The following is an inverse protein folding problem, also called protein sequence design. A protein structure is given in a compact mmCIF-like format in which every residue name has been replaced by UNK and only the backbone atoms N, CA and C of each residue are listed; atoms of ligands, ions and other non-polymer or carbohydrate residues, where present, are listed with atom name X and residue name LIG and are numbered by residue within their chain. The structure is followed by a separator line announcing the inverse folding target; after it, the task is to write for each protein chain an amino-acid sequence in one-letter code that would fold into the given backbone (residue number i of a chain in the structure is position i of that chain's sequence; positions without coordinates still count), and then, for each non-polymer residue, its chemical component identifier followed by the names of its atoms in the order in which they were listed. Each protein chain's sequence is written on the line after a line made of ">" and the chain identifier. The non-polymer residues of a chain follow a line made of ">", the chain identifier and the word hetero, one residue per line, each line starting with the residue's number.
data_IF_708543097908
#
_entry.id   IF_708543097908
#
_cell.length_a   1.000
_cell.length_b   1.000
_cell.length_c   1.000
_cell.angle_alpha   90.00
_cell.angle_beta   90.00
_cell.angle_gamma   90.00
#
_symmetry.space_group_name_H-M   'P 1'
#
loop_
_entity.id
_entity.type
_entity.pdbx_description
1 polymer ?
#
# COMPACT_ATOMS: atom_id res chain seq x y z
N UNK A 1 -9.89 -19.51 -79.54
CA UNK A 1 -8.42 -18.46 -79.07
C UNK A 1 -8.35 -17.86 -77.70
N UNK A 2 -7.64 -18.56 -76.82
CA UNK A 2 -7.51 -18.49 -75.42
C UNK A 2 -7.27 -17.10 -74.53
N UNK A 3 -8.26 -17.03 -73.19
CA UNK A 3 -7.85 -16.27 -72.01
C UNK A 3 -6.96 -14.82 -72.33
N UNK A 4 -6.97 -13.87 -71.62
CA UNK A 4 -6.25 -13.17 -70.74
C UNK A 4 -7.12 -12.64 -69.85
N UNK A 5 -7.54 -13.09 -68.82
CA UNK A 5 -7.65 -12.75 -67.18
C UNK A 5 -6.42 -13.31 -66.31
N UNK A 6 -5.01 -12.06 -65.86
CA UNK A 6 -4.90 -12.11 -64.96
C UNK A 6 -3.69 -10.81 -64.53
N UNK A 7 -3.70 -10.54 -63.34
CA UNK A 7 -2.52 -9.77 -63.13
C UNK A 7 -2.93 -7.82 -62.30
N UNK A 8 -3.80 -8.30 -61.69
CA UNK A 8 -4.04 -7.55 -60.19
C UNK A 8 -4.10 -8.14 -59.08
N UNK A 9 -3.86 -9.46 -58.83
CA UNK A 9 -3.65 -10.14 -57.18
C UNK A 9 -2.99 -10.56 -56.98
N UNK A 10 -1.78 -10.18 -57.03
CA UNK A 10 -0.14 -10.03 -56.00
C UNK A 10 0.32 -9.32 -55.26
N UNK A 11 0.42 -7.87 -55.63
CA UNK A 11 1.07 -6.91 -55.28
C UNK A 11 0.14 -6.13 -53.87
N UNK A 12 -1.13 -6.30 -54.13
CA UNK A 12 -2.03 -5.84 -53.18
C UNK A 12 -2.00 -6.96 -51.61
N UNK A 13 -1.76 -8.17 -51.97
CA UNK A 13 -1.15 -9.28 -50.65
C UNK A 13 -0.17 -9.02 -49.57
N UNK A 14 0.88 -8.49 -50.57
CA UNK A 14 2.42 -8.53 -50.02
C UNK A 14 2.59 -7.10 -49.23
N UNK A 15 1.56 -6.35 -49.66
CA UNK A 15 1.20 -4.93 -48.69
C UNK A 15 1.00 -4.95 -47.25
N UNK A 16 0.14 -5.57 -47.68
CA UNK A 16 -0.84 -5.87 -45.68
C UNK A 16 0.00 -6.99 -44.77
N UNK A 17 0.82 -8.00 -45.58
CA UNK A 17 1.39 -8.90 -44.55
C UNK A 17 2.47 -8.14 -43.84
N UNK A 18 3.30 -7.29 -44.46
CA UNK A 18 4.27 -6.53 -43.61
C UNK A 18 3.86 -5.54 -43.12
N UNK A 19 2.71 -4.75 -43.36
CA UNK A 19 2.65 -3.52 -42.08
C UNK A 19 1.54 -4.38 -40.73
N UNK A 20 0.81 -5.75 -41.22
CA UNK A 20 0.22 -6.51 -40.06
C UNK A 20 1.56 -6.82 -39.11
N UNK A 21 3.11 -7.60 -39.79
CA UNK A 21 3.69 -7.72 -39.24
C UNK A 21 4.92 -6.52 -38.18
N UNK A 22 4.76 -5.62 -38.65
CA UNK A 22 5.34 -4.48 -38.09
C UNK A 22 4.43 -4.07 -36.60
N UNK A 23 3.26 -3.80 -37.21
CA UNK A 23 2.36 -3.95 -35.86
C UNK A 23 2.20 -4.53 -34.42
N UNK A 24 2.12 -6.07 -35.08
CA UNK A 24 2.33 -7.22 -33.79
C UNK A 24 3.40 -7.23 -33.14
N UNK A 25 4.91 -6.89 -33.80
CA UNK A 25 6.16 -6.67 -33.23
C UNK A 25 5.88 -5.33 -31.98
N UNK A 26 5.40 -4.68 -32.19
CA UNK A 26 5.71 -3.32 -31.42
C UNK A 26 4.18 -3.54 -30.32
N UNK A 27 3.29 -4.20 -30.49
CA UNK A 27 2.77 -4.92 -29.41
C UNK A 27 3.19 -5.49 -28.72
N UNK A 28 4.41 -6.78 -28.81
CA UNK A 28 4.88 -7.43 -28.18
C UNK A 28 5.86 -6.99 -27.24
N UNK A 29 6.53 -6.01 -27.72
CA UNK A 29 7.87 -5.08 -27.03
C UNK A 29 6.78 -4.08 -26.26
N UNK A 30 5.77 -3.88 -26.08
CA UNK A 30 4.87 -3.67 -25.29
C UNK A 30 4.48 -3.96 -24.25
N UNK A 31 4.40 -5.65 -24.31
CA UNK A 31 3.62 -6.64 -23.12
C UNK A 31 4.90 -6.78 -22.16
N UNK A 32 6.15 -6.31 -22.31
CA UNK A 32 7.45 -6.81 -21.09
C UNK A 32 7.43 -5.73 -20.05
N UNK A 33 6.77 -4.97 -19.96
CA UNK A 33 6.87 -4.41 -18.48
C UNK A 33 5.23 -4.55 -18.00
N UNK A 34 5.72 -6.00 -17.15
CA UNK A 34 4.83 -7.03 -16.22
C UNK A 34 5.19 -6.04 -14.94
N UNK A 35 4.00 -5.16 -14.89
CA UNK A 35 4.03 -4.44 -13.46
C UNK A 35 3.91 -5.42 -12.81
N UNK A 36 4.63 -5.06 -12.15
CA UNK A 36 4.90 -6.23 -11.08
C UNK A 36 3.72 -6.56 -10.03
N UNK A 37 3.27 -7.33 -10.45
CA UNK A 37 1.97 -7.30 -9.34
C UNK A 37 2.42 -7.43 -7.76
N UNK A 38 2.03 -6.25 -7.19
CA UNK A 38 2.25 -6.24 -6.29
C UNK A 38 2.04 -7.22 -5.47
N UNK A 39 3.24 -8.09 -4.54
CA UNK A 39 3.49 -8.71 -3.50
C UNK A 39 2.32 -8.66 -2.59
N UNK A 40 0.97 -9.17 -2.61
CA UNK A 40 -0.07 -9.37 -1.61
C UNK A 40 0.50 -10.52 -0.35
N UNK A 41 1.21 -11.07 -0.21
CA UNK A 41 1.53 -11.68 0.63
C UNK A 41 2.05 -10.79 1.70
N UNK A 42 1.93 -10.87 3.60
CA UNK A 42 2.45 -10.37 4.96
C UNK A 42 3.58 -9.87 4.08
N UNK A 43 4.09 -8.56 4.43
CA UNK A 43 5.37 -7.83 4.36
C UNK A 43 6.16 -8.56 5.52
N UNK A 44 6.76 -9.44 6.03
CA UNK A 44 7.52 -10.11 6.88
C UNK A 44 8.89 -9.43 7.16
N UNK A 45 9.64 -8.70 5.47
CA UNK A 45 10.44 -8.22 5.54
C UNK A 45 10.10 -6.78 6.33
N UNK A 46 9.28 -6.29 6.53
CA UNK A 46 8.96 -4.84 7.13
C UNK A 46 9.05 -5.26 8.44
N UNK A 47 8.69 -6.33 9.09
CA UNK A 47 8.61 -6.56 10.66
C UNK A 47 10.09 -6.95 11.10
N UNK A 48 10.77 -7.89 10.19
CA UNK A 48 12.20 -8.10 10.15
C UNK A 48 13.14 -6.43 10.06
N UNK A 49 13.17 -5.69 9.00
CA UNK A 49 13.43 -4.36 9.30
C UNK A 49 12.94 -3.12 10.17
N UNK A 50 12.00 -3.62 10.92
CA UNK A 50 11.72 -2.66 12.00
C UNK A 50 12.08 -2.15 12.68
N UNK A 51 12.37 -0.69 13.31
CA UNK A 51 13.09 -0.51 13.65
C UNK A 51 11.97 0.08 15.54
N UNK A 52 12.30 -0.74 16.98
CA UNK A 52 11.90 -0.48 17.56
C UNK A 52 12.71 0.16 18.55
N UNK A 53 12.35 1.26 19.26
CA UNK A 53 13.05 2.40 20.23
C UNK A 53 12.22 2.70 21.20
N UNK A 54 13.19 2.60 22.21
CA UNK A 54 12.28 2.98 23.61
C UNK A 54 11.42 1.94 24.23
N UNK A 55 11.42 0.99 23.46
CA UNK A 55 10.73 -0.58 24.46
C UNK A 55 11.22 -1.20 25.14
N UNK A 56 10.69 -1.32 26.23
CA UNK A 56 11.41 -2.16 27.46
C UNK A 56 11.80 -3.66 26.68
N UNK A 57 12.65 -4.41 27.31
CA UNK A 57 12.96 -5.18 27.05
C UNK A 57 11.56 -6.81 26.95
N UNK A 58 11.09 -6.92 28.11
CA UNK A 58 9.81 -7.63 28.80
C UNK A 58 8.50 -7.16 27.95
N UNK A 59 8.83 -5.80 26.86
CA UNK A 59 7.47 -5.64 25.86
C UNK A 59 7.84 -5.87 24.53
N UNK A 60 9.02 -6.43 24.50
CA UNK A 60 9.52 -5.92 23.02
C UNK A 60 8.70 -7.38 22.13
N UNK A 61 8.14 -8.81 22.92
CA UNK A 61 7.68 -9.73 22.33
C UNK A 61 6.45 -9.32 22.01
N UNK A 62 5.66 -8.84 22.90
CA UNK A 62 4.31 -7.87 22.32
C UNK A 62 4.47 -7.29 21.44
N UNK A 63 4.98 -6.39 21.51
CA UNK A 63 5.25 -5.24 20.49
C UNK A 63 5.66 -5.96 19.25
N UNK A 64 6.24 -7.01 18.86
CA UNK A 64 6.91 -7.57 17.15
C UNK A 64 5.31 -8.23 17.14
N UNK A 65 4.48 -8.89 17.97
CA UNK A 65 3.01 -9.65 17.68
C UNK A 65 2.30 -8.22 17.01
N UNK A 66 2.17 -6.91 17.76
CA UNK A 66 1.28 -6.55 17.23
C UNK A 66 1.46 -5.61 16.02
N UNK A 67 2.85 -5.36 15.66
CA UNK A 67 3.48 -5.46 14.18
C UNK A 67 3.18 -6.41 13.21
N UNK A 68 2.85 -7.64 13.84
CA UNK A 68 2.67 -8.93 12.81
C UNK A 68 1.05 -8.56 12.42
N UNK A 69 0.34 -8.67 13.72
CA UNK A 69 -1.00 -8.38 13.65
C UNK A 69 -1.89 -7.16 12.65
N UNK A 70 -0.84 -5.92 12.78
CA UNK A 70 -1.35 -4.40 12.23
C UNK A 70 -1.06 -5.34 10.57
N UNK A 71 0.04 -5.63 10.11
CA UNK A 71 0.55 -5.71 8.87
C UNK A 71 0.17 -6.73 8.19
N UNK A 72 -0.87 -7.88 8.91
CA UNK A 72 -1.88 -8.60 8.48
C UNK A 72 -3.14 -7.84 8.46
N UNK A 73 -3.10 -7.29 9.50
CA UNK A 73 -4.84 -6.62 9.39
C UNK A 73 -5.14 -5.20 8.13
N UNK A 74 -3.80 -4.59 7.79
CA UNK A 74 -3.88 -3.84 6.94
C UNK A 74 -3.02 -4.35 5.58
N UNK A 75 -4.46 -5.03 4.64
CA UNK A 75 -3.59 -5.12 3.00
C UNK A 75 -3.26 -4.17 2.31
N UNK A 76 -3.38 -3.15 2.54
CA UNK A 76 -2.87 -2.12 0.94
C UNK A 76 -1.89 -1.51 1.20
N UNK A 77 -1.03 -2.19 2.61
CA UNK A 77 0.59 -1.96 2.99
C UNK A 77 1.04 -2.65 1.87
N UNK A 78 1.15 -3.86 1.85
CA UNK A 78 2.18 -4.85 1.10
C UNK A 78 2.10 -4.37 -0.28
N UNK A 79 1.01 -4.00 -0.67
CA UNK A 79 0.09 -3.17 -2.37
C UNK A 79 0.72 -2.12 -2.53
N UNK A 80 1.31 -1.16 -1.21
CA UNK A 80 1.82 0.33 -1.70
C UNK A 80 2.87 0.80 -0.81
N UNK A 81 3.51 -0.29 -0.02
CA UNK A 81 4.66 -0.19 0.41
C UNK A 81 5.77 -0.83 -0.54
N UNK A 82 5.98 -0.94 -1.73
CA UNK A 82 6.51 -1.93 -2.26
C UNK A 82 8.44 -1.76 -2.73
N UNK A 83 9.08 -0.43 -2.18
CA UNK A 83 9.98 -0.52 -1.74
C UNK A 83 11.02 -0.32 -0.64
N UNK A 84 10.71 -0.53 -0.01
CA UNK A 84 11.87 -0.96 1.57
C UNK A 84 11.59 0.15 2.53
N UNK A 85 10.44 0.91 2.28
CA UNK A 85 9.51 1.80 3.34
C UNK A 85 10.16 0.73 4.92
N UNK A 86 10.48 2.18 5.54
CA UNK A 86 11.07 2.08 6.66
C UNK A 86 9.73 2.15 7.87
N UNK A 87 9.27 0.90 8.75
CA UNK A 87 8.81 1.00 9.61
C UNK A 87 9.30 1.35 10.95
N UNK A 88 9.15 2.16 11.62
CA UNK A 88 9.79 2.27 13.05
C UNK A 88 8.51 2.56 13.91
N UNK A 89 8.55 2.03 15.37
CA UNK A 89 7.76 1.26 16.48
C UNK A 89 8.30 2.22 17.66
N UNK A 90 7.54 3.11 18.11
CA UNK A 90 7.96 4.07 19.36
C UNK A 90 7.41 4.16 20.41
N UNK A 91 7.42 3.70 21.62
CA UNK A 91 7.03 3.00 23.08
C UNK A 91 6.69 4.68 23.69
N UNK A 92 5.51 4.81 23.98
CA UNK A 92 5.26 6.07 24.85
C UNK A 92 4.40 5.33 25.97
N UNK A 93 5.21 5.27 27.21
CA UNK A 93 4.65 4.89 28.29
C UNK A 93 3.24 5.36 28.92
N UNK A 94 3.17 6.57 28.66
CA UNK A 94 2.01 7.65 29.27
C UNK A 94 0.78 7.78 27.95
N UNK A 95 1.00 6.89 27.10
CA UNK A 95 -0.21 7.11 26.17
C UNK A 95 0.51 8.37 24.40
N UNK A 96 -0.21 7.36 23.59
CA UNK A 96 -0.35 8.11 22.37
C UNK A 96 -0.84 9.11 22.16
N UNK A 97 -0.50 10.57 21.83
CA UNK A 97 -1.34 11.36 21.46
C UNK A 97 -3.06 11.55 22.20
N UNK A 98 -2.72 10.98 23.34
CA UNK A 98 -3.85 11.09 24.66
C UNK A 98 -5.14 9.83 24.78
N UNK A 99 -4.56 9.24 24.00
CA UNK A 99 -5.05 7.78 23.97
C UNK A 99 -4.47 6.58 24.78
N UNK A 100 -5.12 5.72 24.46
CA UNK A 100 -4.85 4.23 25.38
C UNK A 100 -3.70 3.36 24.41
N UNK A 101 -3.03 4.05 23.31
CA UNK A 101 -2.35 3.02 22.68
C UNK A 101 -0.85 3.50 23.43
N UNK A 102 0.31 2.55 23.79
CA UNK A 102 1.71 2.41 23.97
C UNK A 102 2.52 2.32 22.96
N UNK A 103 2.37 1.70 22.01
CA UNK A 103 3.17 2.08 20.95
C UNK A 103 2.69 3.22 19.66
N UNK A 104 3.53 3.93 18.47
CA UNK A 104 3.58 4.35 17.71
C UNK A 104 3.79 4.10 16.84
N UNK A 105 3.42 3.65 15.50
CA UNK A 105 3.77 3.30 14.59
C UNK A 105 3.62 4.14 13.93
N UNK A 106 5.09 4.23 13.04
CA UNK A 106 5.17 5.20 11.92
C UNK A 106 5.60 4.39 10.20
N UNK A 107 4.97 5.22 9.20
CA UNK A 107 5.36 4.22 8.22
C UNK A 107 5.64 5.39 6.75
N UNK A 108 7.01 5.41 6.27
CA UNK A 108 7.36 6.37 5.67
C UNK A 108 7.24 5.55 4.15
N UNK A 109 6.42 6.20 3.42
CA UNK A 109 6.32 5.62 2.09
C UNK A 109 7.07 6.14 1.07
N UNK A 110 8.15 5.22 0.36
CA UNK A 110 8.59 5.57 -0.58
C UNK A 110 8.20 7.12 -1.69
N UNK A 111 8.66 7.64 -2.27
CA UNK A 111 8.40 8.47 -3.46
C UNK A 111 7.42 8.08 -4.69
N UNK A 112 8.08 6.79 -4.85
CA UNK A 112 8.09 5.71 -6.13
C UNK A 112 6.18 4.64 -5.61
N UNK A 113 6.46 4.41 -3.91
CA UNK A 113 5.03 4.12 -3.70
C UNK A 113 4.23 4.86 -3.39
N UNK A 114 4.36 6.08 -3.35
CA UNK A 114 2.85 6.89 -3.81
C UNK A 114 2.64 7.13 -4.97
N UNK A 115 3.08 6.50 -5.84
CA UNK A 115 2.36 6.60 -7.28
C UNK A 115 1.45 5.80 -7.60
N UNK A 116 1.13 4.42 -6.73
CA UNK A 116 0.24 3.77 -6.57
C UNK A 116 -1.00 4.40 -6.27
N UNK A 117 -1.10 5.04 -5.30
CA UNK A 117 -1.86 5.68 -4.34
C UNK A 117 -2.89 6.23 -4.89
N UNK A 118 -4.26 6.20 -4.44
CA UNK A 118 -5.58 7.20 -4.89
C UNK A 118 -4.90 8.87 -4.93
N UNK A 119 -5.03 9.42 -6.02
CA UNK A 119 -4.96 10.72 -6.57
C UNK A 119 -4.63 11.41 -5.14
N UNK A 120 -5.82 11.58 -4.28
CA UNK A 120 -6.31 12.28 -3.24
C UNK A 120 -5.33 11.72 -2.00
N UNK A 121 -4.59 10.69 -1.79
CA UNK A 121 -3.70 10.30 -1.25
C UNK A 121 -2.01 10.49 -1.32
N UNK A 122 -2.17 11.32 -2.35
CA UNK A 122 -0.34 11.30 -3.52
C UNK A 122 0.28 12.74 -3.04
N UNK A 123 -1.69 13.52 -2.71
CA UNK A 123 -1.01 15.02 -2.23
C UNK A 123 -0.11 14.85 -1.17
N UNK A 124 0.94 16.42 -0.93
CA UNK A 124 2.28 16.46 -0.20
C UNK A 124 1.76 16.95 1.32
N UNK A 125 0.65 17.03 1.19
CA UNK A 125 0.16 17.34 2.51
C UNK A 125 -0.60 16.22 3.47
N UNK A 126 -0.16 14.80 3.07
CA UNK A 126 -0.59 13.64 3.65
C UNK A 126 1.08 12.70 3.48
N UNK A 127 1.92 13.52 2.91
CA UNK A 127 3.61 13.26 3.01
C UNK A 127 3.96 12.01 2.68
N UNK A 128 2.91 10.96 2.09
CA UNK A 128 3.29 9.31 2.22
C UNK A 128 3.89 8.90 3.74
N UNK A 129 3.80 9.56 4.82
CA UNK A 129 3.90 9.12 6.12
C UNK A 129 2.32 9.37 6.85
N UNK A 130 2.68 7.54 7.69
CA UNK A 130 1.23 7.54 8.26
C UNK A 130 1.93 7.03 9.72
N UNK A 131 0.92 7.11 10.66
CA UNK A 131 0.90 7.15 12.05
C UNK A 131 -0.36 6.22 12.62
N UNK A 132 -0.13 5.58 13.26
CA UNK A 132 -0.99 4.81 14.17
C UNK A 132 -0.69 4.18 15.40
N UNK A 133 -1.17 4.95 16.03
CA UNK A 133 -1.81 3.79 17.60
C UNK A 133 -2.11 2.42 18.03
N UNK A 134 -0.94 1.58 18.50
CA UNK A 134 -1.20 0.03 18.78
C UNK A 134 -1.24 0.28 20.17
N UNK A 135 -2.33 -0.61 20.88
CA UNK A 135 -3.01 -0.34 22.15
C UNK A 135 -3.12 -2.02 22.12
N UNK A 136 -2.20 -2.19 23.26
CA UNK A 136 -1.89 -3.69 23.93
C UNK A 136 -2.92 -3.98 25.18
N UNK A 137 -4.16 -3.10 25.71
CA UNK A 137 -4.23 -2.91 26.71
C UNK A 137 -5.48 -3.85 26.97
N UNK A 138 -6.73 -3.67 27.53
CA UNK A 138 -8.03 -4.58 27.58
C UNK A 138 -8.66 -4.98 26.55
N UNK A 139 -8.71 -3.56 25.31
CA UNK A 139 -9.03 -3.57 23.90
C UNK A 139 -7.95 -4.00 23.33
N UNK A 140 -7.16 -4.58 22.36
CA UNK A 140 -5.98 -4.67 22.00
C UNK A 140 -6.39 -3.89 20.06
N UNK A 141 -6.01 -3.14 19.88
CA UNK A 141 -6.14 -2.80 18.11
C UNK A 141 -5.18 -1.48 17.99
N UNK A 142 -5.17 -0.95 17.02
CA UNK A 142 -5.08 0.16 16.33
C UNK A 142 -5.47 1.54 16.53
N UNK A 143 -5.51 2.29 16.87
CA UNK A 143 -6.16 3.93 16.89
C UNK A 143 -5.12 4.38 15.67
N UNK A 144 -6.24 4.56 14.84
CA UNK A 144 -6.01 5.21 13.30
C UNK A 144 -6.66 6.66 12.91
N UNK A 145 -5.95 7.75 12.32
CA UNK A 145 -6.61 8.69 11.94
C UNK A 145 -6.70 8.56 10.15
N UNK A 146 -7.47 9.16 9.87
CA UNK A 146 -7.81 9.99 8.39
C UNK A 146 -6.98 10.69 7.38
N UNK A 147 -6.28 10.32 6.33
CA UNK A 147 -7.25 9.08 5.21
C UNK A 147 -6.25 7.93 5.02
N UNK A 148 -4.77 8.28 4.99
CA UNK A 148 -3.72 7.56 4.86
C UNK A 148 -4.16 5.90 5.93
N UNK A 149 -4.16 6.54 6.97
CA UNK A 149 -3.75 4.98 7.88
C UNK A 149 -4.99 4.69 7.53
N UNK A 150 -6.15 4.94 7.57
CA UNK A 150 -7.42 4.26 7.24
C UNK A 150 -7.14 3.27 5.80
N UNK A 151 -6.67 3.67 4.70
CA UNK A 151 -6.59 3.27 3.21
C UNK A 151 -5.68 2.37 3.67
N UNK A 152 -4.57 2.37 4.42
CA UNK A 152 -3.62 1.69 4.46
C UNK A 152 -4.43 0.21 5.02
N UNK A 153 -4.93 0.61 5.39
CA UNK A 153 -6.10 -0.71 6.66
C UNK A 153 -6.85 -1.30 6.01
N UNK A 154 -7.42 -0.87 4.66
CA UNK A 154 -8.62 -1.11 3.57
C UNK A 154 -9.77 -0.70 4.64
N UNK A 155 -10.12 0.22 5.66
CA UNK A 155 -11.24 1.12 6.21
C UNK A 155 -11.61 1.84 4.89
N UNK A 156 -13.21 1.87 5.04
CA UNK A 156 -13.52 3.05 4.20
C UNK A 156 -13.01 4.44 4.25
N UNK A 157 -12.86 5.30 3.14
CA UNK A 157 -12.10 6.79 3.15
C UNK A 157 -13.16 7.74 1.93
N UNK A 158 -13.83 8.33 2.33
CA UNK A 158 -14.60 8.80 1.37
C UNK A 158 -13.78 9.83 -0.25
N UNK A 159 -14.71 9.25 -1.08
CA UNK A 159 -14.45 8.84 -2.56
C UNK A 159 -13.84 10.64 -2.72
N UNK A 160 -14.64 11.37 -2.42
CA UNK A 160 -14.18 12.71 -2.48
C UNK A 160 -12.91 13.24 -1.96
N UNK A 161 -12.26 12.35 -0.69
CA UNK A 161 -10.96 12.70 -0.06
C UNK A 161 -10.07 11.49 -0.92
N UNK A 162 -10.33 10.57 -1.57
CA UNK A 162 -9.50 9.92 -2.53
C UNK A 162 -9.26 10.37 -3.68
N UNK A 163 -9.79 11.29 -4.19
CA UNK A 163 -10.15 11.82 -5.99
C UNK A 163 -9.58 13.24 -5.53
N UNK A 164 -9.37 13.84 -4.61
CA UNK A 164 -8.87 15.10 -4.33
C UNK A 164 -10.01 16.06 -4.19
N UNK A 165 -11.22 16.16 -4.21
CA UNK A 165 -12.47 17.01 -4.40
C UNK A 165 -12.69 17.36 -2.76
N UNK A 166 -12.28 16.69 -1.96
CA UNK A 166 -12.41 17.07 -0.62
C UNK A 166 -10.93 17.19 0.04
N UNK A 167 -10.25 18.57 0.58
CA UNK A 167 -9.00 18.53 1.32
C UNK A 167 -9.11 18.85 3.07
N UNK A 168 -10.47 18.79 3.69
CA UNK A 168 -10.80 19.13 5.04
C UNK A 168 -11.70 18.01 5.25
N UNK A 169 -11.45 17.72 6.39
CA UNK A 169 -12.10 16.42 6.97
C UNK A 169 -12.08 16.82 9.05
N UNK A 170 -12.89 16.39 9.42
CA UNK A 170 -13.27 15.66 11.03
C UNK A 170 -12.16 15.07 11.52
N UNK A 171 -11.04 15.40 12.15
CA UNK A 171 -9.99 14.08 12.40
C UNK A 171 -10.79 13.90 13.61
N UNK A 172 -11.00 12.39 13.21
CA UNK A 172 -11.62 11.33 13.85
C UNK A 172 -10.50 10.16 14.14
N UNK A 173 -9.93 10.08 15.67
CA UNK A 173 -9.59 8.92 15.66
C UNK A 173 -10.52 7.09 15.80
N UNK A 174 -10.47 6.42 14.49
CA UNK A 174 -10.72 5.66 14.36
C UNK A 174 -10.08 4.00 15.24
N UNK A 175 -10.97 2.79 16.05
CA UNK A 175 -10.15 2.47 16.07
C UNK A 175 -10.41 0.51 15.38
N UNK A 176 -9.48 0.08 15.31
CA UNK A 176 -9.37 -1.38 14.28
C UNK A 176 -9.13 -2.64 15.57
N UNK A 177 -9.99 -3.06 15.77
CA UNK A 177 -9.61 -4.13 16.65
C UNK A 177 -8.31 -5.07 16.28
N UNK A 178 -7.37 -5.15 17.18
CA UNK A 178 -6.55 -5.91 16.69
C UNK A 178 -6.59 -7.51 17.57
N UNK A 179 -7.29 -8.89 17.76
CA UNK A 179 -7.39 -10.07 18.38
C UNK A 179 -6.16 -11.10 18.51
N UNK A 180 -5.54 -10.46 17.60
CA UNK A 180 -4.12 -11.13 17.53
C UNK A 180 -3.08 -11.05 18.48
N UNK A 181 -3.18 -9.25 19.01
CA UNK A 181 -1.87 -8.69 20.00
C UNK A 181 -2.73 -9.21 21.71
N UNK A 182 -1.42 -9.67 22.34
CA UNK A 182 -2.15 -10.47 23.65
C UNK A 182 -2.56 -9.40 24.67
N UNK A 183 -3.75 -9.24 25.21
CA UNK A 183 -4.35 -8.41 26.09
C UNK A 183 -3.48 -8.12 27.57
N UNK A 184 -3.16 -6.94 27.41
CA UNK A 184 -2.35 -6.13 28.60
C UNK A 184 -1.37 -6.50 28.50
N UNK A 185 -0.28 -6.51 27.10
CA UNK A 185 1.28 -6.81 26.69
C UNK A 185 1.84 -5.66 26.73
N UNK A 186 1.31 -4.51 26.69
CA UNK A 186 1.66 -3.30 26.87
C UNK A 186 0.92 -1.89 27.18
#
# INVERSE_FOLDING_TARGET
>A
MADKKQAYGKTAFVSILVCSGLFLGVLLFIAQDNPQQPDTAPRQDMLEKAQFRGIPPQKLDGAKRAIAALLQACPNIPKYAAHGENLTVDYYPNGWEGTSAHLDVELDLAPDSLRGLPQGLRDPQWGGHMEMGLSGGSKPGAIMEMPLPLWLCGQPVDEDILSSRKRDWSQEKQFLPLNEIPRNSF
#
